data_IF_900860637060
#
_entry.id   IF_900860637060
#
_cell.length_a   1.000
_cell.length_b   1.000
_cell.length_c   1.000
_cell.angle_alpha   90.00
_cell.angle_beta   90.00
_cell.angle_gamma   90.00
#
_symmetry.space_group_name_H-M   'P 1'
#
loop_
_entity.id
_entity.type
_entity.pdbx_description
1 polymer ?
#
# COMPACT_ATOMS: atom_id res chain seq x y z
N UNK A 1 -90.71 -11.13 23.93
CA UNK A 1 -90.64 -11.67 22.70
C UNK A 1 -89.92 -10.53 21.87
N UNK A 2 -88.69 -10.47 22.40
CA UNK A 2 -87.46 -11.09 21.42
C UNK A 2 -87.79 -10.23 19.96
N UNK A 3 -86.69 -9.06 19.47
CA UNK A 3 -85.15 -9.15 20.09
C UNK A 3 -84.57 -8.70 18.97
N UNK A 4 -83.89 -8.15 18.21
CA UNK A 4 -83.30 -8.07 17.31
C UNK A 4 -81.95 -8.91 17.68
N UNK A 5 -81.21 -9.22 16.17
CA UNK A 5 -80.10 -9.32 16.25
C UNK A 5 -79.09 -8.13 15.05
N UNK A 6 -78.10 -7.30 15.85
CA UNK A 6 -77.26 -6.40 14.85
C UNK A 6 -76.04 -7.14 14.39
N UNK A 7 -76.45 -6.97 12.98
CA UNK A 7 -74.76 -8.03 12.53
C UNK A 7 -73.87 -7.05 12.65
N UNK A 8 -72.60 -7.23 13.76
CA UNK A 8 -71.65 -6.37 13.17
C UNK A 8 -70.54 -7.09 12.07
N UNK A 9 -70.62 -6.18 11.27
CA UNK A 9 -69.29 -6.57 10.15
C UNK A 9 -68.02 -6.66 10.63
N UNK A 10 -67.15 -7.13 10.99
CA UNK A 10 -66.11 -7.27 11.61
C UNK A 10 -65.39 -7.19 10.36
N UNK A 11 -64.80 -6.32 10.04
CA UNK A 11 -63.75 -6.07 8.49
C UNK A 11 -62.28 -6.29 9.44
N UNK A 12 -62.32 -8.23 9.14
CA UNK A 12 -60.66 -8.08 9.38
C UNK A 12 -59.85 -7.44 7.79
N UNK A 13 -59.08 -6.15 8.66
CA UNK A 13 -58.35 -6.31 7.49
C UNK A 13 -57.12 -7.04 7.58
N UNK A 14 -56.69 -8.15 6.98
CA UNK A 14 -55.83 -9.00 6.77
C UNK A 14 -54.68 -7.81 6.04
N UNK A 15 -53.81 -7.04 6.67
CA UNK A 15 -52.86 -6.75 6.48
C UNK A 15 -51.61 -7.68 6.28
N UNK A 16 -52.46 -8.26 4.93
CA UNK A 16 -51.57 -9.11 3.99
C UNK A 16 -49.56 -8.49 3.56
N UNK A 17 -48.80 -7.90 4.69
CA UNK A 17 -47.47 -8.13 4.93
C UNK A 17 -46.81 -9.24 3.66
N UNK A 18 -47.26 -8.70 1.95
CA UNK A 18 -46.47 -9.27 1.37
C UNK A 18 -45.45 -8.42 1.43
N UNK A 19 -44.09 -8.94 1.69
CA UNK A 19 -43.22 -7.79 1.11
C UNK A 19 -43.46 -7.66 -0.10
N UNK A 20 -43.43 -6.03 -0.50
CA UNK A 20 -43.36 -5.80 -1.93
C UNK A 20 -42.37 -5.63 -2.53
N UNK A 21 -42.29 -6.44 -3.40
CA UNK A 21 -41.54 -6.95 -4.65
C UNK A 21 -40.49 -5.46 -4.72
N UNK A 22 -39.43 -5.47 -4.28
CA UNK A 22 -38.55 -4.61 -5.05
C UNK A 22 -38.01 -5.10 -6.00
N UNK A 23 -39.23 -5.52 -6.93
CA UNK A 23 -38.11 -5.97 -8.39
C UNK A 23 -38.39 -5.54 -9.50
N UNK A 24 -37.31 -4.66 -9.91
CA UNK A 24 -37.47 -3.60 -11.31
C UNK A 24 -36.20 -2.90 -10.97
N UNK A 25 -35.19 -2.47 -10.43
CA UNK A 25 -34.17 -1.73 -10.69
C UNK A 25 -33.62 -2.50 -12.06
N UNK A 26 -32.68 -1.52 -12.89
CA UNK A 26 -31.73 -1.59 -13.91
C UNK A 26 -30.85 -2.32 -12.79
N UNK A 27 -30.21 -3.45 -13.27
CA UNK A 27 -28.89 -4.25 -13.01
C UNK A 27 -27.46 -3.78 -13.43
N UNK A 28 -27.88 -2.62 -14.39
CA UNK A 28 -26.39 -1.92 -14.45
C UNK A 28 -26.56 -0.40 -13.39
N UNK A 29 -27.71 -0.20 -12.80
CA UNK A 29 -28.01 1.04 -12.31
C UNK A 29 -26.89 0.66 -11.24
N UNK A 30 -26.04 1.60 -11.23
CA UNK A 30 -24.57 1.92 -10.47
C UNK A 30 -24.81 3.02 -9.52
N UNK A 31 -26.10 3.75 -9.29
CA UNK A 31 -26.03 5.08 -7.92
C UNK A 31 -27.04 4.22 -6.86
N UNK A 32 -26.83 2.65 -6.33
CA UNK A 32 -27.41 2.51 -5.79
C UNK A 32 -26.05 1.94 -4.75
N UNK A 33 -24.58 1.79 -5.29
CA UNK A 33 -23.16 1.21 -4.67
C UNK A 33 -22.72 3.04 -4.24
N UNK A 34 -21.54 3.37 -3.39
CA UNK A 34 -21.03 4.13 -3.57
C UNK A 34 -20.37 4.66 -4.80
N UNK A 35 -20.52 5.75 -5.42
CA UNK A 35 -19.98 6.15 -6.27
C UNK A 35 -19.37 7.41 -6.32
N UNK A 36 -18.73 7.72 -7.73
CA UNK A 36 -18.69 9.30 -7.40
C UNK A 36 -16.56 9.29 -7.89
N UNK A 37 -15.82 10.54 -7.88
CA UNK A 37 -14.54 10.60 -7.73
C UNK A 37 -14.00 10.04 -6.78
N UNK A 38 -12.79 9.42 -7.10
CA UNK A 38 -12.01 8.61 -5.86
C UNK A 38 -12.39 7.07 -5.83
N UNK A 39 -13.82 6.72 -6.81
CA UNK A 39 -14.51 5.50 -6.16
C UNK A 39 -14.34 4.17 -7.77
N UNK A 40 -13.38 3.26 -7.34
CA UNK A 40 -13.30 1.70 -8.73
C UNK A 40 -14.08 0.50 -7.87
N UNK A 41 -14.61 0.25 -8.88
CA UNK A 41 -14.87 -1.23 -8.57
C UNK A 41 -14.10 -2.12 -9.53
N UNK A 42 -14.45 -3.19 -8.34
CA UNK A 42 -13.73 -4.99 -9.18
C UNK A 42 -14.84 -5.53 -8.84
N UNK A 43 -14.74 -6.40 -9.92
CA UNK A 43 -15.73 -8.20 -10.12
C UNK A 43 -14.89 -8.88 -10.00
N UNK A 44 -15.41 -9.96 -9.07
CA UNK A 44 -14.71 -11.41 -8.52
C UNK A 44 -15.28 -12.58 -8.14
N UNK A 45 -14.97 -13.62 -7.49
CA UNK A 45 -15.82 -14.36 -7.77
C UNK A 45 -15.31 -14.64 -6.14
N UNK A 46 -14.39 -13.64 -5.72
CA UNK A 46 -14.09 -14.02 -3.84
C UNK A 46 -15.07 -13.70 -3.20
N UNK A 47 -15.34 -14.42 -1.83
CA UNK A 47 -16.81 -13.77 -1.71
C UNK A 47 -16.57 -12.31 -0.21
N UNK A 48 -17.45 -11.83 0.28
CA UNK A 48 -16.80 -11.04 1.55
C UNK A 48 -16.01 -11.38 2.46
N UNK A 49 -15.96 -12.80 2.97
CA UNK A 49 -16.10 -13.23 3.99
C UNK A 49 -14.95 -14.35 3.64
N UNK A 50 -14.48 -14.66 2.64
CA UNK A 50 -13.13 -15.06 2.06
C UNK A 50 -12.15 -13.43 1.72
N UNK A 51 -12.25 -12.60 1.32
CA UNK A 51 -12.04 -11.73 1.59
C UNK A 51 -11.61 -10.98 2.80
N UNK A 52 -12.68 -11.22 4.02
CA UNK A 52 -12.12 -10.70 5.01
C UNK A 52 -10.79 -11.40 5.71
N UNK A 53 -10.64 -12.77 5.75
CA UNK A 53 -10.03 -13.62 5.74
C UNK A 53 -8.70 -13.57 5.32
N UNK A 54 -8.53 -12.97 4.06
CA UNK A 54 -7.72 -12.90 3.77
C UNK A 54 -6.92 -11.34 4.04
N UNK A 55 -7.39 -10.29 4.54
CA UNK A 55 -7.43 -9.17 4.76
C UNK A 55 -7.06 -8.33 3.51
N UNK A 56 -7.68 -8.53 2.49
CA UNK A 56 -8.23 -7.84 1.18
C UNK A 56 -7.75 -8.48 0.00
N UNK A 57 -7.71 -7.66 -1.01
CA UNK A 57 -6.97 -8.10 -2.51
C UNK A 57 -5.15 -7.87 -2.34
N UNK A 58 -4.94 -8.85 -2.62
CA UNK A 58 -3.63 -8.89 -2.87
C UNK A 58 -3.20 -9.55 -4.40
N UNK A 59 -1.86 -8.61 -5.12
CA UNK A 59 -1.15 -9.19 -6.05
C UNK A 59 -1.09 -10.78 -5.92
N UNK A 60 -0.81 -11.21 -7.27
CA UNK A 60 -0.66 -12.96 -7.67
C UNK A 60 0.56 -13.16 -7.00
N UNK A 61 0.40 -14.63 -6.43
CA UNK A 61 1.80 -14.65 -5.42
C UNK A 61 2.21 -13.58 -4.28
N UNK A 62 1.54 -12.87 -4.45
CA UNK A 62 1.57 -12.21 -2.26
C UNK A 62 0.37 -12.73 -1.61
N UNK A 63 0.66 -12.64 -0.22
CA UNK A 63 -0.16 -12.79 0.69
C UNK A 63 0.25 -11.82 1.86
N UNK A 64 -0.86 -11.23 2.75
CA UNK A 64 -0.38 -10.94 4.04
C UNK A 64 0.58 -11.91 4.75
N UNK A 65 1.87 -10.84 5.69
CA UNK A 65 2.77 -11.85 6.03
C UNK A 65 3.43 -10.47 6.95
N UNK A 66 4.71 -10.74 7.39
CA UNK A 66 5.50 -10.16 8.57
C UNK A 66 5.61 -8.67 7.87
N UNK A 67 6.22 -8.65 6.65
CA UNK A 67 6.54 -7.87 5.95
C UNK A 67 5.57 -7.02 5.56
N UNK A 68 5.85 -5.33 5.98
CA UNK A 68 4.57 -4.46 6.27
C UNK A 68 3.71 -4.24 4.95
N UNK A 69 5.14 -4.23 3.57
CA UNK A 69 4.77 -3.68 2.26
C UNK A 69 5.49 -4.62 1.38
N UNK A 70 4.38 -5.98 1.20
CA UNK A 70 5.28 -6.60 0.24
C UNK A 70 4.83 -6.41 -1.29
N UNK A 71 6.18 -7.02 -1.74
CA UNK A 71 6.14 -6.34 -3.18
C UNK A 71 6.63 -7.26 -3.93
N UNK A 72 5.83 -7.27 -5.17
CA UNK A 72 5.84 -8.42 -6.48
C UNK A 72 7.84 -8.16 -6.97
N UNK A 73 8.34 -9.58 -7.14
CA UNK A 73 9.73 -10.03 -7.41
C UNK A 73 9.82 -8.60 -8.62
N UNK A 74 8.23 -8.76 -9.84
CA UNK A 74 8.39 -8.59 -10.79
C UNK A 74 7.08 -7.27 -11.09
N UNK A 75 7.52 -5.91 -10.96
CA UNK A 75 6.30 -5.06 -11.36
C UNK A 75 6.84 -4.34 -12.69
N UNK A 76 5.41 -4.46 -13.25
CA UNK A 76 5.33 -3.41 -14.81
C UNK A 76 3.64 -3.08 -15.06
N UNK A 77 3.66 -1.82 -15.12
CA UNK A 77 1.67 -1.46 -15.37
C UNK A 77 1.84 -1.85 -16.81
N UNK A 78 2.88 -1.77 -17.69
CA UNK A 78 2.66 -2.51 -19.11
C UNK A 78 2.48 -3.87 -19.47
N UNK A 79 2.80 -5.08 -18.57
CA UNK A 79 2.46 -6.00 -18.96
C UNK A 79 1.58 -6.37 -17.95
N UNK A 80 1.48 -6.31 -16.86
CA UNK A 80 -0.08 -5.96 -16.32
C UNK A 80 -1.11 -5.75 -17.29
N UNK A 81 -1.19 -4.80 -17.62
CA UNK A 81 -2.48 -4.20 -18.79
C UNK A 81 -2.26 -5.33 -19.87
N UNK A 82 -1.26 -5.84 -20.05
CA UNK A 82 -1.74 -6.85 -21.85
C UNK A 82 -1.79 -7.97 -21.13
N UNK A 83 -1.66 -8.53 -20.02
CA UNK A 83 -1.80 -9.97 -19.45
C UNK A 83 -3.36 -10.04 -18.50
N UNK A 84 -3.46 -8.60 -18.31
CA UNK A 84 -4.63 -8.83 -17.40
C UNK A 84 -5.92 -8.52 -18.27
N UNK A 85 -5.96 -9.09 -19.61
CA UNK A 85 -7.03 -9.52 -20.14
C UNK A 85 -7.59 -10.88 -20.02
N UNK A 86 -6.66 -12.07 -19.43
CA UNK A 86 -6.75 -12.93 -19.11
C UNK A 86 -7.34 -12.96 -17.44
N UNK A 87 -8.77 -13.94 -17.10
CA UNK A 87 -8.71 -14.12 -16.24
C UNK A 87 -7.78 -14.47 -14.88
N UNK A 88 -7.13 -14.82 -15.45
CA UNK A 88 -6.03 -15.94 -13.80
C UNK A 88 -4.78 -14.64 -13.96
N UNK A 89 -4.89 -13.66 -14.84
CA UNK A 89 -3.47 -12.77 -14.77
C UNK A 89 -3.84 -11.52 -14.79
N UNK A 90 -5.56 -10.99 -14.13
CA UNK A 90 -5.60 -9.50 -13.66
C UNK A 90 -5.03 -9.24 -12.63
N UNK A 91 -4.31 -9.98 -11.67
CA UNK A 91 -3.65 -9.73 -10.57
C UNK A 91 -1.67 -9.77 -10.63
N UNK A 92 -1.75 -9.73 -12.24
CA UNK A 92 0.05 -9.87 -12.35
C UNK A 92 0.49 -8.71 -12.07
N UNK A 93 1.67 -8.94 -12.10
CA UNK A 93 3.19 -7.82 -11.91
C UNK A 93 2.83 -6.86 -10.80
N UNK A 94 2.64 -7.16 -9.61
CA UNK A 94 2.28 -6.02 -8.57
C UNK A 94 1.76 -5.72 -8.29
N UNK A 95 0.22 -5.56 -9.18
CA UNK A 95 -0.87 -4.73 -9.70
C UNK A 95 -2.23 -5.77 -9.34
N UNK A 96 -2.98 -4.64 -8.74
CA UNK A 96 -4.69 -5.28 -8.80
C UNK A 96 -5.42 -4.62 -9.92
N UNK A 97 -5.89 -5.19 -11.11
CA UNK A 97 -7.09 -4.96 -11.65
C UNK A 97 -8.18 -4.28 -11.53
N UNK A 98 -8.61 -2.98 -11.28
CA UNK A 98 -9.92 -2.53 -11.10
C UNK A 98 -10.37 -1.47 -12.03
N UNK A 99 -11.41 -1.25 -11.92
CA UNK A 99 -12.36 -0.57 -13.38
C UNK A 99 -12.60 1.30 -12.56
N UNK A 100 -13.28 2.74 -13.19
CA UNK A 100 -14.12 3.83 -12.70
C UNK A 100 -14.82 3.56 -12.90
N UNK A 101 -15.60 2.02 -13.67
CA UNK A 101 -16.87 1.86 -14.49
C UNK A 101 -17.49 1.12 -13.40
N UNK A 102 -18.53 0.76 -13.07
CA UNK A 102 -19.33 -0.66 -12.50
C UNK A 102 -19.82 -1.43 -13.65
N UNK A 103 -20.25 -0.53 -14.64
CA UNK A 103 -21.39 -1.64 -15.97
C UNK A 103 -19.73 -2.55 -16.00
N UNK A 104 -18.63 -1.90 -16.15
CA UNK A 104 -17.56 -3.17 -16.96
C UNK A 104 -17.26 -3.97 -16.18
N UNK A 105 -16.88 -3.52 -14.19
CA UNK A 105 -16.75 -4.51 -13.40
C UNK A 105 -17.62 -5.55 -13.53
N UNK A 106 -19.39 -5.65 -13.68
CA UNK A 106 -20.17 -6.11 -13.97
C UNK A 106 -20.09 -7.17 -14.98
N UNK A 107 -20.10 -6.40 -16.22
CA UNK A 107 -19.56 -7.23 -17.59
C UNK A 107 -18.66 -8.18 -17.14
N UNK A 108 -17.73 -7.93 -16.85
CA UNK A 108 -16.65 -8.51 -16.42
C UNK A 108 -16.39 -10.22 -15.31
N UNK A 109 -17.75 -9.66 -14.85
CA UNK A 109 -18.43 -10.93 -14.08
C UNK A 109 -19.10 -12.03 -14.96
N UNK A 110 -19.66 -11.68 -15.84
CA UNK A 110 -20.22 -12.01 -16.99
C UNK A 110 -19.28 -12.98 -17.96
N UNK A 111 -18.63 -11.62 -18.33
CA UNK A 111 -18.24 -12.43 -19.67
C UNK A 111 -16.46 -13.66 -19.27
N UNK A 112 -16.50 -13.57 -18.17
CA UNK A 112 -15.70 -14.35 -17.14
C UNK A 112 -15.68 -15.37 -16.80
N UNK A 113 -17.04 -16.24 -16.66
CA UNK A 113 -17.47 -17.15 -16.01
C UNK A 113 -17.61 -16.65 -14.32
N UNK A 114 -17.15 -15.84 -14.09
CA UNK A 114 -17.29 -15.15 -12.27
C UNK A 114 -18.36 -15.45 -11.86
N UNK A 115 -19.58 -16.25 -12.08
CA UNK A 115 -20.84 -16.13 -11.59
C UNK A 115 -20.99 -17.74 -10.92
N UNK A 116 -21.49 -17.51 -9.85
CA UNK A 116 -21.55 -16.35 -8.76
C UNK A 116 -20.15 -16.09 -8.27
N UNK A 117 -20.85 -14.33 -8.20
CA UNK A 117 -19.71 -13.52 -8.14
C UNK A 117 -20.16 -12.18 -7.17
N UNK A 118 -19.31 -11.29 -6.96
CA UNK A 118 -19.34 -9.69 -6.37
C UNK A 118 -19.20 -8.63 -6.97
N UNK A 119 -19.49 -7.74 -7.35
CA UNK A 119 -18.99 -6.49 -7.48
C UNK A 119 -18.53 -5.37 -6.27
N UNK A 120 -17.57 -5.26 -6.18
CA UNK A 120 -16.87 -4.29 -5.16
C UNK A 120 -16.84 -2.79 -5.30
N UNK A 121 -17.27 -1.68 -4.56
CA UNK A 121 -16.76 -0.70 -4.39
C UNK A 121 -15.80 0.02 -3.45
N UNK A 122 -14.45 0.06 -3.88
CA UNK A 122 -13.60 0.55 -2.99
C UNK A 122 -12.84 2.21 -3.68
N UNK A 123 -12.63 2.34 -2.38
CA UNK A 123 -12.54 4.03 -2.10
C UNK A 123 -10.83 3.70 -2.67
N UNK A 124 -10.31 4.48 -3.58
CA UNK A 124 -9.12 4.45 -4.43
C UNK A 124 -8.51 5.69 -3.53
N UNK A 125 -6.91 4.85 -3.20
CA UNK A 125 -5.72 5.58 -2.56
C UNK A 125 -5.06 5.64 -3.35
N UNK A 126 -3.83 6.80 -3.02
CA UNK A 126 -2.48 7.01 -4.01
C UNK A 126 -2.08 5.71 -4.31
N UNK A 127 -2.18 4.41 -4.47
CA UNK A 127 -1.43 3.37 -4.85
C UNK A 127 -2.14 3.14 -6.26
N UNK A 128 -3.80 3.45 -6.61
CA UNK A 128 -4.19 3.05 -7.63
C UNK A 128 -3.98 4.19 -8.62
N UNK A 129 -2.75 3.36 -9.43
CA UNK A 129 -2.51 3.70 -10.78
C UNK A 129 -3.58 4.45 -11.99
N UNK A 130 -3.24 5.30 -12.62
CA UNK A 130 -4.62 5.76 -13.93
C UNK A 130 -3.37 5.27 -14.86
N UNK A 131 -4.16 4.04 -15.37
CA UNK A 131 -3.47 3.24 -16.58
C UNK A 131 -3.21 4.20 -17.98
N UNK A 132 -4.26 5.26 -18.28
CA UNK A 132 -4.13 5.83 -19.77
C UNK A 132 -3.39 6.75 -19.34
N UNK A 133 -3.47 7.53 -18.20
CA UNK A 133 -2.56 8.99 -17.87
C UNK A 133 -1.24 8.45 -17.37
N UNK A 134 -0.71 6.97 -17.49
CA UNK A 134 0.73 6.35 -17.01
C UNK A 134 1.03 5.84 -18.31
N UNK A 135 0.81 5.41 -19.11
CA UNK A 135 1.30 4.97 -20.13
C UNK A 135 0.96 5.72 -21.62
N UNK A 136 -0.34 6.27 -21.56
CA UNK A 136 -0.32 7.81 -22.64
C UNK A 136 -0.57 6.28 -24.05
N UNK A 137 -0.36 6.81 -25.41
CA UNK A 137 -0.19 6.31 -26.24
C UNK A 137 -0.35 4.84 -25.85
N UNK A 138 1.33 4.25 -25.32
CA UNK A 138 1.28 2.77 -25.49
C UNK A 138 0.51 1.83 -24.58
N UNK A 139 -0.73 2.24 -24.09
CA UNK A 139 -1.48 1.49 -23.36
C UNK A 139 -2.03 0.28 -24.24
N UNK A 140 -1.65 -0.93 -23.78
CA UNK A 140 -1.92 -2.16 -24.52
C UNK A 140 -3.70 -2.21 -25.12
N UNK A 141 -4.50 -2.31 -24.36
CA UNK A 141 -5.90 -1.91 -24.47
C UNK A 141 -6.60 -0.48 -24.44
N UNK A 142 -6.35 0.14 -25.73
CA UNK A 142 -7.22 0.97 -26.94
C UNK A 142 -8.66 1.36 -26.08
N UNK A 143 -9.46 0.20 -25.75
CA UNK A 143 -10.62 -0.35 -25.72
C UNK A 143 -10.93 0.26 -24.43
N UNK A 144 -10.09 -0.22 -22.75
CA UNK A 144 -10.31 0.51 -21.96
C UNK A 144 -10.74 1.84 -21.17
N UNK A 145 -9.89 2.44 -22.05
CA UNK A 145 -10.72 4.34 -21.91
C UNK A 145 -9.58 5.02 -20.63
N UNK A 146 -10.14 5.85 -20.20
CA UNK A 146 -9.66 6.49 -19.05
C UNK A 146 -9.94 6.07 -17.81
N UNK A 147 -11.07 4.40 -17.36
CA UNK A 147 -11.40 3.88 -16.94
C UNK A 147 -10.42 2.60 -16.29
N UNK A 148 -9.75 2.62 -16.61
CA UNK A 148 -8.76 1.39 -16.17
C UNK A 148 -7.90 2.25 -14.67
N UNK A 149 -7.95 1.32 -13.48
CA UNK A 149 -7.18 1.72 -12.48
C UNK A 149 -6.64 0.52 -11.94
N UNK A 150 -4.78 0.77 -11.56
CA UNK A 150 -4.17 -0.06 -11.23
C UNK A 150 -3.66 -0.35 -10.00
N UNK A 151 -4.05 -1.05 -9.12
CA UNK A 151 -3.69 -0.45 -7.52
C UNK A 151 -2.59 -1.22 -7.26
N UNK A 152 -1.52 -0.64 -7.33
CA UNK A 152 -0.13 -1.32 -6.97
C UNK A 152 -0.08 -1.98 -4.91
N UNK A 153 0.17 -3.20 -5.20
CA UNK A 153 0.24 -3.34 -3.56
C UNK A 153 -1.23 -4.33 -3.41
N UNK A 154 -1.51 -4.44 -2.46
CA UNK A 154 -2.57 -4.78 -1.65
C UNK A 154 -3.83 -3.46 -2.00
N UNK A 155 -4.87 -4.14 -1.81
CA UNK A 155 -6.17 -2.94 -1.32
C UNK A 155 -6.70 -3.99 -0.02
N UNK A 156 -6.85 -3.40 1.31
CA UNK A 156 -7.25 -3.94 2.65
C UNK A 156 -8.37 -3.79 2.82
N UNK A 157 -8.66 -4.73 3.46
CA UNK A 157 -10.53 -5.22 3.08
C UNK A 157 -11.30 -3.90 4.21
N UNK A 158 -10.79 -3.01 4.99
CA UNK A 158 -11.09 -1.82 5.44
C UNK A 158 -11.08 -1.00 4.48
N UNK A 159 -10.46 -1.16 3.02
CA UNK A 159 -11.15 0.18 2.26
C UNK A 159 -11.57 -0.13 1.16
N UNK A 160 -12.86 -1.37 1.40
CA UNK A 160 -14.17 -1.64 0.24
C UNK A 160 -14.91 -1.21 1.27
N UNK A 161 -16.00 -0.30 0.70
CA UNK A 161 -17.06 0.16 0.89
C UNK A 161 -18.22 -0.61 0.68
N UNK A 162 -17.96 -1.13 0.23
CA UNK A 162 -19.47 -1.81 -0.04
C UNK A 162 -19.19 -2.79 -1.17
N UNK A 163 -20.48 -4.22 -1.41
CA UNK A 163 -20.77 -4.81 -2.25
C UNK A 163 -21.91 -5.51 -3.18
N UNK A 164 -21.95 -5.73 -3.96
CA UNK A 164 -23.29 -6.21 -4.95
C UNK A 164 -22.83 -7.46 -4.81
N UNK A 165 -23.97 -8.91 -5.03
CA UNK A 165 -23.82 -10.15 -5.01
C UNK A 165 -24.40 -10.16 -6.59
N UNK A 166 -24.09 -11.54 -7.47
CA UNK A 166 -23.92 -11.47 -9.30
C UNK A 166 -24.09 -12.64 -9.04
N UNK A 167 -25.61 -13.13 -8.93
CA UNK A 167 -26.16 -14.57 -9.06
C UNK A 167 -26.33 -14.78 -11.24
N UNK A 168 -26.76 -16.30 -11.57
CA UNK A 168 -27.17 -16.76 -12.37
C UNK A 168 -28.70 -16.09 -12.41
N UNK A 169 -29.17 -15.55 -13.47
CA UNK A 169 -30.69 -15.33 -13.71
C UNK A 169 -30.95 -16.75 -14.45
N UNK A 170 -32.02 -17.61 -13.63
CA UNK A 170 -32.15 -19.18 -14.67
C UNK A 170 -33.77 -18.47 -15.34
N UNK A 171 -33.90 -17.53 -14.80
CA UNK A 171 -35.02 -17.06 -15.76
C UNK A 171 -35.01 -16.80 -16.98
N UNK A 172 -33.49 -15.89 -17.11
CA UNK A 172 -33.32 -15.06 -18.29
C UNK A 172 -31.59 -15.24 -18.41
N UNK A 173 -31.30 -16.19 -19.46
CA UNK A 173 -29.94 -16.89 -19.62
C UNK A 173 -29.16 -15.89 -20.19
N UNK A 174 -28.09 -15.57 -19.59
CA UNK A 174 -27.11 -14.80 -20.22
C UNK A 174 -27.13 -13.06 -19.28
N UNK A 175 -28.35 -12.39 -18.36
CA UNK A 175 -28.70 -11.67 -17.45
C UNK A 175 -28.10 -12.06 -16.59
N UNK A 176 -27.16 -11.18 -15.56
CA UNK A 176 -27.14 -11.55 -14.67
C UNK A 176 -27.87 -10.74 -13.71
N UNK A 177 -28.29 -11.89 -12.84
CA UNK A 177 -28.82 -11.52 -11.51
C UNK A 177 -28.59 -10.73 -10.03
N UNK A 178 -28.52 -9.35 -10.15
CA UNK A 178 -27.44 -8.64 -9.07
C UNK A 178 -28.32 -8.12 -7.68
N UNK A 179 -27.80 -8.70 -6.69
CA UNK A 179 -28.38 -8.29 -5.62
C UNK A 179 -28.47 -7.18 -5.24
N UNK A 180 -28.96 -6.84 -3.55
CA UNK A 180 -28.69 -5.32 -2.88
C UNK A 180 -27.90 -5.16 -2.21
N UNK A 181 -27.33 -3.67 -2.24
CA UNK A 181 -26.51 -3.74 -1.71
C UNK A 181 -26.04 -4.08 -0.65
N UNK A 182 -24.86 -4.24 -0.11
CA UNK A 182 -24.60 -4.66 1.02
C UNK A 182 -23.24 -3.42 1.63
N UNK A 183 -23.45 -2.77 3.00
CA UNK A 183 -22.19 -1.97 3.42
C UNK A 183 -21.34 -2.74 3.76
N UNK A 184 -20.03 -1.92 3.41
CA UNK A 184 -18.76 -3.44 4.96
C UNK A 184 -18.87 -2.09 6.18
N UNK A 185 -19.32 -2.78 7.60
CA UNK A 185 -19.31 -2.25 8.69
C UNK A 185 -17.86 -2.40 9.15
N UNK A 186 -16.68 -2.51 8.28
CA UNK A 186 -15.28 -2.54 8.97
C UNK A 186 -14.70 -1.28 7.37
N UNK A 187 -15.48 -0.66 7.14
CA UNK A 187 -14.81 0.56 5.77
C UNK A 187 -14.48 1.97 6.77
N UNK A 188 -12.86 1.98 6.63
CA UNK A 188 -12.12 2.98 7.67
C UNK A 188 -12.45 4.10 6.76
N UNK A 189 -13.77 5.27 7.08
CA UNK A 189 -13.41 6.29 6.69
C UNK A 189 -13.00 7.30 6.70
N UNK A 190 -12.32 7.59 7.80
CA UNK A 190 -11.05 8.00 8.48
C UNK A 190 -10.15 8.37 8.26
N UNK A 191 -9.71 6.65 7.42
CA UNK A 191 -8.33 6.94 6.88
C UNK A 191 -8.79 6.55 5.48
N UNK A 192 -9.62 6.71 4.81
CA UNK A 192 -9.46 7.20 2.90
C UNK A 192 -10.43 7.93 2.67
N UNK A 193 -11.48 8.28 3.37
CA UNK A 193 -12.86 9.44 2.98
C UNK A 193 -12.39 10.65 2.01
N UNK A 194 -10.92 11.41 2.78
CA UNK A 194 -10.24 12.12 1.95
C UNK A 194 -9.20 12.06 1.01
N UNK A 195 -8.67 10.40 0.77
CA UNK A 195 -7.98 10.04 -0.14
C UNK A 195 -8.21 10.41 -1.70
N UNK A 196 -7.47 9.96 -2.75
CA UNK A 196 -8.32 9.90 -4.60
C UNK A 196 -6.51 9.47 -5.35
N UNK A 197 -7.04 8.53 -6.22
CA UNK A 197 -6.28 8.18 -6.86
C UNK A 197 -4.60 8.25 -6.86
N UNK A 198 -3.63 7.75 -7.18
CA UNK A 198 -2.28 8.37 -7.53
C UNK A 198 -2.15 9.13 -8.97
N UNK A 199 -3.10 9.45 -9.56
CA UNK A 199 -2.52 9.88 -11.04
C UNK A 199 -1.72 9.21 -11.75
N UNK A 200 -1.08 9.82 -12.85
CA UNK A 200 -0.12 9.32 -13.71
C UNK A 200 1.39 8.74 -12.65
N UNK A 201 1.90 7.65 -13.18
CA UNK A 201 3.10 7.10 -12.82
C UNK A 201 3.79 6.69 -13.44
N UNK A 202 4.42 7.56 -14.17
CA UNK A 202 5.43 7.26 -15.53
C UNK A 202 6.61 5.80 -14.94
N UNK A 203 7.22 6.02 -14.18
CA UNK A 203 8.48 5.27 -13.37
C UNK A 203 7.47 3.85 -13.19
N UNK A 204 6.42 3.82 -13.42
CA UNK A 204 5.92 2.37 -12.93
C UNK A 204 5.98 1.79 -14.48
N UNK A 205 5.62 2.84 -15.37
CA UNK A 205 5.22 1.93 -16.81
C UNK A 205 5.76 0.85 -16.84
N UNK A 206 7.21 0.10 -17.00
CA UNK A 206 7.74 -1.27 -16.63
C UNK A 206 7.81 -1.46 -17.77
N UNK A 207 8.11 -0.36 -19.30
CA UNK A 207 8.03 -1.12 -20.82
C UNK A 207 9.03 -2.03 -20.79
N UNK A 208 8.84 -3.22 -22.06
CA UNK A 208 9.63 -4.54 -21.59
C UNK A 208 11.32 -4.49 -21.50
N UNK A 209 11.65 -4.00 -22.51
CA UNK A 209 13.03 -3.37 -22.92
C UNK A 209 13.53 -2.36 -23.46
N UNK A 210 15.11 -1.99 -23.74
CA UNK A 210 15.61 -0.76 -24.17
C UNK A 210 15.18 -0.82 -25.56
N UNK A 211 14.70 -1.57 -26.35
CA UNK A 211 14.56 -1.59 -27.27
C UNK A 211 13.25 -0.80 -28.00
N UNK A 212 12.12 -1.07 -26.68
CA UNK A 212 11.12 -0.33 -26.99
C UNK A 212 10.94 0.81 -27.04
N UNK A 213 9.75 1.61 -27.81
CA UNK A 213 9.83 2.51 -28.32
C UNK A 213 10.64 3.92 -27.27
N UNK A 214 9.59 3.86 -26.41
CA UNK A 214 9.53 4.97 -25.21
C UNK A 214 10.63 4.93 -24.71
N UNK A 215 11.74 3.89 -24.67
CA UNK A 215 12.69 3.63 -24.08
C UNK A 215 13.36 3.86 -24.52
N UNK A 216 13.90 3.35 -25.89
CA UNK A 216 15.03 3.51 -27.04
C UNK A 216 14.97 4.88 -27.68
N UNK A 217 13.60 5.54 -27.71
CA UNK A 217 14.34 7.21 -28.14
C UNK A 217 13.98 7.48 -27.38
N UNK A 218 13.95 7.73 -25.79
CA UNK A 218 14.24 8.72 -24.85
C UNK A 218 13.45 9.36 -24.45
N UNK A 219 11.95 8.98 -24.40
CA UNK A 219 10.55 9.83 -24.79
C UNK A 219 10.31 10.64 -23.69
N UNK A 220 10.21 11.82 -23.06
CA UNK A 220 9.40 12.06 -21.82
C UNK A 220 7.93 11.61 -21.97
N UNK A 221 7.52 11.53 -21.06
CA UNK A 221 7.70 11.63 -19.37
C UNK A 221 8.22 10.39 -18.95
N UNK A 222 9.02 9.42 -19.42
CA UNK A 222 9.21 8.51 -18.86
C UNK A 222 10.60 8.24 -18.46
N UNK A 223 11.40 8.60 -19.77
CA UNK A 223 12.72 8.79 -19.42
C UNK A 223 13.12 10.54 -19.17
N UNK A 224 14.13 10.16 -17.68
CA UNK A 224 14.34 11.44 -17.45
C UNK A 224 15.71 11.90 -17.78
N UNK A 225 16.43 12.97 -17.59
CA UNK A 225 17.94 13.55 -17.78
C UNK A 225 19.26 12.13 -17.99
N UNK A 226 18.75 11.41 -16.88
CA UNK A 226 20.03 10.33 -16.43
C UNK A 226 19.64 9.29 -17.47
N UNK A 227 18.57 8.87 -18.05
CA UNK A 227 18.14 7.73 -19.29
C UNK A 227 16.54 7.40 -18.70
N UNK A 228 16.62 6.45 -19.34
CA UNK A 228 15.37 5.48 -19.21
C UNK A 228 15.66 4.53 -18.50
N UNK A 229 15.25 4.40 -17.00
CA UNK A 229 15.80 3.00 -16.46
C UNK A 229 14.19 2.02 -16.72
N UNK A 230 13.95 1.08 -17.07
CA UNK A 230 13.07 0.17 -17.61
C UNK A 230 12.93 -0.75 -16.53
N UNK A 231 13.92 -0.93 -15.97
CA UNK A 231 14.31 -1.82 -14.88
C UNK A 231 13.91 -1.51 -13.26
N UNK A 232 13.42 0.27 -13.03
CA UNK A 232 13.53 0.98 -11.92
C UNK A 232 12.46 0.70 -11.32
N UNK A 233 11.12 0.05 -11.97
CA UNK A 233 9.71 0.34 -11.62
C UNK A 233 9.93 -0.76 -10.08
N UNK A 234 10.41 -1.29 -9.84
CA UNK A 234 10.08 -1.80 -8.04
C UNK A 234 10.90 -0.71 -7.27
N UNK A 235 12.12 -0.27 -7.75
CA UNK A 235 12.48 1.08 -6.73
C UNK A 235 11.04 2.27 -6.56
N UNK A 236 10.69 2.50 -7.97
CA UNK A 236 9.62 3.49 -7.86
C UNK A 236 8.27 3.02 -6.96
N UNK A 237 8.06 1.33 -7.26
CA UNK A 237 6.96 1.24 -6.81
C UNK A 237 7.18 1.02 -4.98
N UNK A 238 8.39 1.42 -4.92
CA UNK A 238 8.88 0.87 -3.35
C UNK A 238 8.76 2.86 -3.06
N UNK A 239 8.88 3.28 -3.11
CA UNK A 239 9.13 4.98 -3.17
C UNK A 239 7.71 5.51 -3.31
N UNK A 240 6.37 4.47 -3.98
CA UNK A 240 5.44 5.60 -4.29
C UNK A 240 4.36 4.74 -2.84
N UNK A 241 4.67 3.32 -2.51
CA UNK A 241 3.85 3.02 -1.06
C UNK A 241 4.41 3.22 -0.25
N UNK A 242 6.35 3.54 -0.09
CA UNK A 242 6.48 4.70 1.07
C UNK A 242 5.92 5.76 1.35
N UNK A 243 5.77 6.36 0.56
CA UNK A 243 5.57 7.69 0.28
C UNK A 243 4.11 7.73 0.77
N UNK A 244 3.27 6.99 1.01
CA UNK A 244 1.92 7.19 1.49
C UNK A 244 2.34 6.92 2.85
N UNK A 245 3.22 6.43 3.77
CA UNK A 245 3.86 5.68 5.00
C UNK A 245 4.19 7.06 5.77
N UNK A 246 3.39 7.85 6.48
CA UNK A 246 3.36 8.97 7.29
C UNK A 246 3.87 8.44 8.92
N UNK A 247 5.03 9.03 8.85
CA UNK A 247 5.60 8.46 10.11
C UNK A 247 5.50 9.09 11.42
N UNK A 248 4.64 8.84 12.13
CA UNK A 248 4.28 9.88 13.59
C UNK A 248 5.10 10.13 14.48
N UNK A 249 5.83 8.59 14.75
CA UNK A 249 7.35 8.53 15.83
C UNK A 249 8.37 8.25 14.85
N UNK A 250 9.17 8.00 15.21
CA UNK A 250 10.88 7.17 14.70
C UNK A 250 11.49 7.01 16.18
N UNK A 251 12.27 6.01 16.70
CA UNK A 251 12.78 5.62 17.91
C UNK A 251 14.10 4.87 17.30
N UNK A 252 15.12 4.64 17.46
CA UNK A 252 16.40 5.06 17.08
C UNK A 252 16.91 3.94 18.51
N UNK A 253 17.39 2.51 18.14
CA UNK A 253 17.80 1.61 18.81
C UNK A 253 19.47 1.01 18.39
N UNK A 254 20.87 1.80 19.62
CA UNK A 254 21.89 1.36 18.93
C UNK A 254 22.94 0.63 19.85
N UNK A 255 23.03 -0.64 20.26
CA UNK A 255 24.02 -0.94 21.21
C UNK A 255 25.52 -1.05 20.55
N UNK A 256 26.28 -0.62 21.54
CA UNK A 256 27.27 -0.88 21.29
C UNK A 256 27.93 -2.49 21.97
N UNK A 257 28.70 -3.59 21.27
CA UNK A 257 29.34 -4.32 21.78
C UNK A 257 29.69 -4.70 23.00
N UNK A 258 29.84 -5.67 23.96
CA UNK A 258 30.73 -6.09 25.23
C UNK A 258 32.32 -6.34 25.05
N UNK A 259 32.49 -6.38 23.71
CA UNK A 259 34.14 -6.93 23.29
C UNK A 259 35.00 -6.00 23.99
N UNK A 260 36.69 -6.34 24.31
CA UNK A 260 37.06 -5.33 24.37
C UNK A 260 37.48 -4.40 23.88
N UNK A 261 37.79 -3.04 24.60
CA UNK A 261 37.57 -1.91 23.45
C UNK A 261 36.58 -1.50 22.37
N UNK A 262 35.54 -1.90 23.13
CA UNK A 262 34.07 -1.62 21.88
C UNK A 262 33.54 -0.47 22.14
N UNK A 263 34.12 0.16 23.36
CA UNK A 263 33.81 1.80 23.62
C UNK A 263 34.73 3.15 22.82
N UNK A 264 34.23 4.03 22.86
CA UNK A 264 35.12 5.76 22.59
C UNK A 264 35.02 6.52 23.87
N UNK A 265 35.90 7.21 23.64
CA UNK A 265 35.95 8.70 24.45
C UNK A 265 36.11 9.68 23.44
N UNK A 266 35.46 9.54 22.58
CA UNK A 266 34.43 10.63 21.36
C UNK A 266 33.16 10.24 21.45
N UNK A 267 32.54 11.10 20.21
CA UNK A 267 31.09 11.29 20.20
C UNK A 267 30.58 10.61 18.89
N UNK A 268 29.33 9.44 18.82
CA UNK A 268 28.76 8.92 18.20
C UNK A 268 27.72 9.60 17.57
N UNK A 269 27.67 9.64 16.21
CA UNK A 269 26.39 10.17 15.72
C UNK A 269 25.84 9.32 14.53
N UNK A 270 24.66 9.57 14.71
CA UNK A 270 23.92 8.88 12.87
C UNK A 270 23.12 9.45 12.18
N UNK A 271 22.49 9.29 10.94
CA UNK A 271 21.59 10.24 10.38
C UNK A 271 20.61 8.98 10.24
N UNK A 272 19.49 9.42 9.59
CA UNK A 272 18.56 8.04 8.90
C UNK A 272 18.25 9.14 8.04
N UNK A 273 18.22 8.44 6.58
CA UNK A 273 17.43 9.51 5.53
C UNK A 273 18.42 10.31 5.47
N UNK A 274 17.80 11.36 4.97
CA UNK A 274 18.09 13.03 5.21
C UNK A 274 18.40 13.56 6.07
N UNK A 275 18.23 13.22 7.43
CA UNK A 275 18.28 13.85 8.94
C UNK A 275 19.30 14.40 9.33
N UNK A 276 19.22 15.54 10.07
CA UNK A 276 20.61 16.08 10.43
C UNK A 276 21.39 15.10 11.28
N UNK A 277 22.63 14.96 11.64
CA UNK A 277 23.06 14.07 12.61
C UNK A 277 22.65 14.60 13.94
N UNK A 278 22.49 13.46 14.76
CA UNK A 278 21.58 12.77 15.56
C UNK A 278 22.96 12.43 16.94
N UNK A 279 23.00 12.96 18.17
CA UNK A 279 23.54 12.44 18.73
C UNK A 279 23.34 10.88 19.43
N UNK A 280 23.48 10.07 19.43
CA UNK A 280 23.56 8.86 19.93
C UNK A 280 24.40 8.67 21.02
N UNK A 281 25.50 8.72 21.30
CA UNK A 281 26.87 8.47 22.29
C UNK A 281 27.82 9.32 22.33
N UNK A 282 27.86 10.34 23.57
CA UNK A 282 28.61 10.59 24.47
C UNK A 282 30.17 9.72 25.12
N UNK A 283 31.04 9.77 24.34
CA UNK A 283 32.20 9.45 25.92
C UNK A 283 31.44 7.44 26.13
N UNK A 284 30.97 6.47 24.82
CA UNK A 284 30.54 5.70 25.65
C UNK A 284 31.24 4.49 26.25
N UNK A 285 31.14 3.91 27.11
CA UNK A 285 31.81 2.91 27.53
C UNK A 285 31.70 1.20 26.26
N UNK A 286 32.19 0.24 26.46
CA UNK A 286 31.57 -1.14 25.77
C UNK A 286 30.28 -1.34 26.53
N UNK A 287 29.60 -2.18 25.47
CA UNK A 287 27.85 -2.71 26.49
C UNK A 287 26.62 -1.32 26.44
N UNK A 288 27.58 -0.11 25.77
CA UNK A 288 26.45 0.65 26.29
C UNK A 288 25.52 0.65 25.19
N UNK A 289 24.38 1.10 25.50
CA UNK A 289 23.03 0.78 24.90
C UNK A 289 22.10 2.65 24.90
N UNK A 290 21.47 2.62 23.70
CA UNK A 290 20.64 3.47 23.94
C UNK A 290 19.83 3.44 22.92
N UNK A 291 18.50 4.14 23.76
CA UNK A 291 16.92 4.11 23.11
C UNK A 291 17.02 5.45 23.06
N UNK A 292 16.24 5.89 21.54
CA UNK A 292 16.38 7.82 21.35
C UNK A 292 14.96 7.59 20.63
N UNK A 293 13.85 8.14 21.27
CA UNK A 293 12.92 8.99 20.43
C UNK A 293 13.27 9.95 19.36
N UNK A 294 13.21 10.14 18.40
CA UNK A 294 14.04 11.06 17.38
C UNK A 294 12.71 12.01 17.18
N UNK A 295 13.21 13.33 17.39
CA UNK A 295 12.43 14.34 17.45
C UNK A 295 12.35 14.90 15.71
N UNK A 296 11.42 14.58 15.47
CA UNK A 296 10.86 14.45 14.05
C UNK A 296 11.46 16.12 13.65
N UNK A 297 10.60 17.29 14.33
CA UNK A 297 10.81 18.46 13.60
C UNK A 297 12.25 19.13 14.08
N UNK A 298 12.97 18.57 14.92
CA UNK A 298 14.12 19.06 15.16
C UNK A 298 15.17 18.46 13.71
N UNK A 299 14.97 16.98 13.44
CA UNK A 299 15.96 16.54 12.86
C UNK A 299 15.83 16.05 11.17
N UNK A 300 14.94 16.33 11.28
CA UNK A 300 13.70 16.03 9.74
C UNK A 300 13.36 17.43 9.27
N UNK A 301 13.79 18.29 7.66
CA UNK A 301 13.42 19.83 7.61
C UNK A 301 11.95 19.43 7.26
N UNK A 302 11.20 18.22 6.95
CA UNK A 302 9.76 17.52 6.96
C UNK A 302 9.48 17.56 7.72
N UNK A 303 9.80 17.51 9.41
CA UNK A 303 9.28 17.32 10.48
C UNK A 303 7.84 16.60 10.41
N UNK A 304 6.90 17.50 10.08
CA UNK A 304 5.40 17.23 10.19
C UNK A 304 5.16 15.92 8.94
N UNK A 305 5.59 15.76 7.61
CA UNK A 305 5.43 15.29 6.36
C UNK A 305 6.34 14.07 6.43
N UNK A 306 7.40 13.95 7.24
CA UNK A 306 7.99 12.84 7.14
C UNK A 306 7.12 11.16 6.79
N UNK A 307 7.62 10.75 5.74
CA UNK A 307 7.10 9.52 5.10
C UNK A 307 8.29 8.52 5.37
N UNK A 308 7.51 6.80 5.08
CA UNK A 308 8.83 6.22 5.50
C UNK A 308 9.86 5.96 3.92
N UNK A 309 9.50 6.24 2.66
CA UNK A 309 10.76 6.77 1.69
C UNK A 309 11.28 7.54 1.85
N UNK A 310 11.31 8.62 2.91
CA UNK A 310 12.32 9.18 3.44
C UNK A 310 13.86 8.65 4.00
N UNK A 311 13.17 7.16 4.86
CA UNK A 311 14.19 6.83 5.63
C UNK A 311 14.94 5.46 4.56
N UNK A 312 15.64 6.08 4.01
CA UNK A 312 16.35 4.91 2.61
C UNK A 312 17.74 4.60 3.21
N UNK A 313 18.06 5.16 4.25
CA UNK A 313 19.67 4.88 4.72
C UNK A 313 20.37 4.72 6.95
N UNK A 314 21.35 4.05 6.80
CA UNK A 314 21.70 4.48 8.04
C UNK A 314 23.36 5.26 7.97
N UNK A 315 23.54 6.37 8.36
CA UNK A 315 24.70 6.50 8.42
C UNK A 315 25.58 6.85 9.97
N UNK A 316 26.80 6.17 10.11
CA UNK A 316 27.34 6.64 11.27
C UNK A 316 28.38 7.69 10.94
N UNK A 317 28.64 8.29 11.90
CA UNK A 317 29.42 9.46 12.06
C UNK A 317 30.02 9.52 13.32
N UNK A 318 31.57 9.27 13.08
CA UNK A 318 32.25 9.39 14.10
C UNK A 318 33.07 11.07 14.69
N UNK A 319 32.43 12.03 15.64
CA UNK A 319 32.99 13.02 16.21
C UNK A 319 34.16 12.99 17.29
N UNK A 320 35.48 13.20 16.54
CA UNK A 320 36.55 12.57 17.05
C UNK A 320 36.85 14.31 17.76
N UNK A 321 37.66 14.32 18.62
CA UNK A 321 38.10 15.29 19.24
C UNK A 321 39.83 16.06 19.02
N UNK A 322 40.13 17.09 19.70
CA UNK A 322 42.15 16.38 19.37
C UNK A 322 42.69 15.54 20.44
N UNK A 323 42.55 14.81 19.92
CA UNK A 323 43.85 13.36 20.36
C UNK A 323 44.39 12.62 19.80
N UNK A 324 45.37 12.34 19.63
CA UNK A 324 46.72 11.72 19.52
C UNK A 324 46.72 10.12 18.78
N UNK A 325 45.58 9.36 19.93
CA UNK A 325 45.38 7.32 19.74
C UNK A 325 44.44 7.45 18.58
N UNK A 326 44.40 6.72 17.68
CA UNK A 326 43.22 6.37 17.18
C UNK A 326 42.27 5.81 17.99
N UNK A 327 41.03 5.73 17.99
CA UNK A 327 39.82 5.19 18.58
C UNK A 327 38.91 4.79 17.67
N UNK A 328 38.48 3.78 18.05
CA UNK A 328 37.72 2.54 17.35
C UNK A 328 36.55 2.46 18.12
N UNK A 329 35.32 1.65 17.78
CA UNK A 329 34.61 1.16 18.77
C UNK A 329 34.26 0.00 17.64
N UNK A 330 33.07 -0.55 18.30
CA UNK A 330 31.97 -1.96 17.98
C UNK A 330 30.84 -1.58 18.09
N UNK A 331 29.72 -1.94 16.64
CA UNK A 331 28.26 -1.30 16.93
C UNK A 331 28.06 -2.98 17.03
N UNK A 332 27.33 -3.35 17.86
CA UNK A 332 26.78 -4.67 17.88
C UNK A 332 25.51 -4.67 16.78
N UNK A 333 24.37 -3.85 17.42
CA UNK A 333 23.79 -3.66 16.43
C UNK A 333 22.34 -2.59 16.34
N UNK A 334 22.33 -1.89 15.53
CA UNK A 334 21.07 -0.54 15.04
C UNK A 334 19.55 -1.53 14.52
N UNK A 335 18.65 -0.70 15.37
CA UNK A 335 17.08 -1.03 14.85
C UNK A 335 16.71 0.20 14.88
N UNK A 336 15.49 0.61 14.19
CA UNK A 336 14.70 1.90 14.07
C UNK A 336 13.00 0.94 14.34
N UNK A 337 12.48 1.25 15.18
CA UNK A 337 10.81 1.44 15.33
C UNK A 337 10.30 2.22 14.88
N UNK A 338 8.92 2.59 13.91
CA UNK A 338 8.45 3.66 13.13
C UNK A 338 6.73 3.14 13.88
N UNK A 339 5.72 4.19 14.40
CA UNK A 339 4.60 4.33 14.16
C UNK A 339 3.92 5.13 13.28
N UNK A 340 2.57 4.51 12.65
CA UNK A 340 2.52 5.50 11.02
C UNK A 340 1.31 6.24 11.51
N UNK A 341 1.03 7.54 11.19
CA UNK A 341 -0.41 7.94 11.27
C UNK A 341 -1.69 7.23 10.70
N UNK A 342 -1.75 6.34 10.02
CA UNK A 342 -2.56 5.53 9.27
C UNK A 342 -3.11 4.14 10.20
N UNK A 343 -1.62 3.73 10.86
CA UNK A 343 -2.14 2.04 11.02
C UNK A 343 -1.97 2.03 12.91
N UNK A 344 -2.05 2.19 13.40
CA UNK A 344 -2.11 1.63 15.28
C UNK A 344 -0.94 0.82 15.30
N UNK A 345 -0.24 0.07 14.04
CA UNK A 345 0.51 -0.98 14.30
C UNK A 345 1.79 -0.27 14.06
N UNK A 346 3.16 -0.57 15.18
CA UNK A 346 4.33 -0.49 14.72
C UNK A 346 5.04 -0.88 14.27
N UNK A 347 5.95 -0.32 13.18
CA UNK A 347 6.44 -0.58 12.39
C UNK A 347 8.19 -0.97 12.87
N UNK A 348 9.26 -2.35 12.34
CA UNK A 348 10.29 -2.59 12.64
C UNK A 348 11.33 -2.71 11.37
N UNK A 349 12.64 -2.12 11.71
CA UNK A 349 13.71 -2.32 10.59
C UNK A 349 14.78 -2.93 11.64
N UNK A 350 14.85 -3.98 11.48
CA UNK A 350 15.86 -4.90 11.72
C UNK A 350 17.25 -5.34 11.16
N UNK A 351 17.02 -4.93 10.04
CA UNK A 351 18.02 -5.16 9.00
C UNK A 351 19.68 -5.17 9.52
N UNK A 352 19.93 -4.49 10.58
CA UNK A 352 21.17 -4.28 10.96
C UNK A 352 21.23 -4.22 12.70
N UNK A 353 20.29 -5.39 12.96
CA UNK A 353 20.18 -5.58 14.81
C UNK A 353 21.62 -6.46 14.72
N UNK A 354 22.28 -6.98 14.07
CA UNK A 354 23.24 -7.85 14.41
C UNK A 354 24.31 -7.82 13.05
N UNK A 355 25.05 -6.11 13.35
CA UNK A 355 25.64 -6.29 12.19
C UNK A 355 27.22 -6.46 13.01
N UNK A 356 27.40 -6.61 14.57
CA UNK A 356 28.79 -6.92 14.59
C UNK A 356 30.31 -5.92 14.05
N UNK A 357 29.77 -4.53 13.55
CA UNK A 357 30.88 -4.02 13.43
C UNK A 357 32.09 -2.83 13.75
N UNK A 358 33.46 -3.23 13.83
CA UNK A 358 34.32 -2.49 14.04
C UNK A 358 34.17 -1.05 13.47
N UNK A 359 34.02 0.06 13.69
CA UNK A 359 34.13 1.47 13.03
C UNK A 359 35.23 2.25 13.76
N UNK A 360 35.71 3.35 13.33
CA UNK A 360 36.42 4.52 13.84
C UNK A 360 37.23 5.27 12.71
N UNK A 361 37.54 6.51 13.55
CA UNK A 361 38.73 7.03 12.58
C UNK A 361 40.00 8.13 13.20
N UNK A 362 40.82 7.89 12.28
CA UNK A 362 41.83 8.72 12.53
C UNK A 362 41.88 10.04 12.36
N UNK A 363 40.97 10.67 11.79
CA UNK A 363 40.84 12.10 11.52
C UNK A 363 40.23 13.06 12.42
N UNK A 364 40.51 14.66 12.68
CA UNK A 364 39.61 14.87 13.83
C UNK A 364 38.83 15.41 12.67
N UNK A 365 37.65 15.87 14.24
CA UNK A 365 36.17 16.30 13.71
C UNK A 365 35.01 15.16 13.24
N UNK A 366 34.37 15.38 12.69
CA UNK A 366 33.25 14.49 12.24
C UNK A 366 33.35 13.96 10.82
N UNK A 367 34.00 12.57 10.78
CA UNK A 367 34.06 11.62 9.75
C UNK A 367 32.65 10.52 9.42
N UNK A 368 32.51 10.42 8.27
CA UNK A 368 31.25 9.31 8.16
C UNK A 368 32.34 8.23 7.93
N UNK A 369 32.18 7.31 9.28
CA UNK A 369 32.74 5.28 9.09
C UNK A 369 31.78 4.43 8.79
N UNK A 370 30.83 5.23 8.72
CA UNK A 370 29.79 3.40 8.09
C UNK A 370 28.84 4.31 7.23
N UNK A 371 27.90 3.27 6.33
CA UNK A 371 26.72 3.66 6.12
C UNK A 371 26.16 2.31 5.16
N UNK A 372 25.10 2.35 5.03
CA UNK A 372 24.17 1.18 4.51
C UNK A 372 22.73 1.06 3.87
N UNK A 373 22.40 1.41 2.94
CA UNK A 373 20.71 1.61 2.55
C UNK A 373 19.57 0.63 2.88
N UNK A 374 18.76 0.72 3.24
CA UNK A 374 17.53 0.04 3.35
C UNK A 374 16.44 0.19 2.49
N UNK A 375 15.08 -0.24 2.49
CA UNK A 375 14.01 0.01 1.56
C UNK A 375 13.09 -0.69 2.48
N UNK A 376 11.93 0.07 1.96
CA UNK A 376 10.39 -0.30 2.41
C UNK A 376 10.77 -1.82 2.72
N UNK A 377 10.94 -2.84 1.84
CA UNK A 377 11.13 -4.65 2.40
C UNK A 377 11.80 -5.00 3.79
N UNK A 378 12.58 -3.78 4.70
CA UNK A 378 13.23 -3.87 5.00
C UNK A 378 12.23 -4.10 6.58
N UNK A 379 11.23 -3.70 6.36
CA UNK A 379 10.43 -2.96 7.11
C UNK A 379 9.16 -4.30 7.53
N UNK A 380 9.24 -4.42 8.89
CA UNK A 380 8.17 -5.65 9.44
C UNK A 380 7.41 -4.95 10.39
N UNK A 381 5.86 -5.77 10.43
CA UNK A 381 5.08 -5.48 11.45
C UNK A 381 5.97 -6.08 13.07
N UNK A 382 5.79 -5.26 14.47
CA UNK A 382 6.26 -5.53 15.47
C UNK A 382 5.28 -6.78 16.08
N UNK A 383 3.79 -6.93 16.12
CA UNK A 383 3.09 -7.34 16.54
C UNK A 383 2.20 -8.07 15.01
N UNK A 384 2.60 -9.27 14.52
CA UNK A 384 2.10 -9.84 13.54
C UNK A 384 1.08 -10.98 14.15
N UNK A 385 0.85 -11.50 15.35
CA UNK A 385 0.32 -12.97 15.87
C UNK A 385 -1.00 -12.46 16.14
#
# INVERSE_FOLDING_TARGET
MLGQPTLILLCFTLASSWPQLVWGGDPWDSSTLPFGDGIVYRGDSITPDQLRKRDGFWPKGLTPGRQAFPLAANISLFRHTEESIEVNNRDSWGFIQTSSRYELALNWINVRDLVPGYVYAIHATPNFVNVKASLLQYQYDKNRGDDAYAALGSIPYNQIMAWRRVDVDASQPGVPRVGPVEMNPLYDEAAYGGETWGGAQYDLAGFPDATYEPVAKGLKPWCHTDGCNSRATRAAAQKLLGSRVRVHSLSLHCHLSHDLLSGTNDVILMRIGQSRPITVFKLPGRGAVRNLDVNLDHYFDDGEDLRLSNLTSIRVLHRRGYRIWADAFKIEGIRLEAKTSSSRKTLEMNKFKNMDTWMGTKAAGTTLVWRKGFSLDDWTYVDYD
#
